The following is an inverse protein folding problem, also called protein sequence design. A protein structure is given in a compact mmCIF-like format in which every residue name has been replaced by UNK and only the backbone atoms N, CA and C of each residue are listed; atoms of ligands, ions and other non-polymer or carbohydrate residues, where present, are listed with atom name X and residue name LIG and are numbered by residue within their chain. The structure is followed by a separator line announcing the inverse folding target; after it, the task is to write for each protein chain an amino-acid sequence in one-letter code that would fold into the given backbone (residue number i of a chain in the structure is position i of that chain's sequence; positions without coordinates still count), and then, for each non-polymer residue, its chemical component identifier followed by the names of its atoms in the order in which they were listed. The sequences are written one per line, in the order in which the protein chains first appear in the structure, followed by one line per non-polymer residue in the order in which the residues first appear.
data_IF_512738269386
#
_entry.id   IF_512738269386
#
_cell.length_a   1.000
_cell.length_b   1.000
_cell.length_c   1.000
_cell.angle_alpha   90.00
_cell.angle_beta   90.00
_cell.angle_gamma   90.00
#
_symmetry.space_group_name_H-M   'P 1'
#
loop_
_entity.id
_entity.type
_entity.pdbx_description
1 polymer ?
#
# COMPACT_ATOMS: atom_id res chain seq x y z
N UNK A 1 -62.94 31.34 -30.93
CA UNK A 1 -62.28 32.39 -30.89
C UNK A 1 -62.15 32.51 -29.39
N UNK A 2 -61.42 32.52 -28.13
CA UNK A 2 -60.69 33.04 -27.14
C UNK A 2 -60.07 31.62 -25.96
N UNK A 3 -58.60 31.25 -26.03
CA UNK A 3 -58.26 30.29 -24.89
C UNK A 3 -57.88 30.35 -23.66
N UNK A 4 -58.25 29.92 -23.25
CA UNK A 4 -57.96 29.70 -21.65
C UNK A 4 -56.56 29.64 -21.56
N UNK A 5 -56.20 31.31 -20.97
CA UNK A 5 -54.95 31.07 -20.23
C UNK A 5 -54.48 30.25 -18.86
N UNK A 6 -53.74 29.41 -18.97
CA UNK A 6 -53.11 28.54 -17.52
C UNK A 6 -51.78 28.83 -17.19
N UNK A 7 -51.95 30.08 -16.14
CA UNK A 7 -50.53 30.35 -15.83
C UNK A 7 -50.17 29.52 -14.84
N UNK A 8 -49.17 28.64 -15.70
CA UNK A 8 -48.17 27.90 -14.97
C UNK A 8 -47.38 28.55 -14.01
N UNK A 9 -47.53 28.98 -12.83
CA UNK A 9 -46.59 29.25 -11.71
C UNK A 9 -45.60 28.51 -11.62
N UNK A 10 -44.23 29.02 -12.09
CA UNK A 10 -42.84 28.29 -12.00
C UNK A 10 -42.64 28.57 -10.93
N UNK A 11 -42.44 27.90 -9.84
CA UNK A 11 -41.65 27.92 -8.43
C UNK A 11 -40.23 27.92 -9.01
N UNK A 12 -39.56 28.50 -9.04
CA UNK A 12 -37.62 28.65 -9.20
C UNK A 12 -37.24 28.12 -7.62
N UNK A 13 -37.47 26.89 -7.16
CA UNK A 13 -36.87 26.73 -5.79
C UNK A 13 -35.26 27.34 -5.97
N UNK A 14 -34.65 28.34 -5.41
CA UNK A 14 -33.15 28.30 -5.43
C UNK A 14 -32.83 27.74 -4.43
N UNK A 15 -32.11 26.29 -5.08
CA UNK A 15 -31.20 25.42 -4.26
C UNK A 15 -29.93 26.00 -3.71
N UNK A 16 -29.70 27.17 -2.44
CA UNK A 16 -28.29 27.58 -2.51
C UNK A 16 -27.89 26.42 -1.96
N UNK A 17 -26.89 25.89 -2.80
CA UNK A 17 -25.96 24.72 -2.42
C UNK A 17 -24.66 25.27 -1.44
N UNK A 18 -24.76 25.39 -0.26
CA UNK A 18 -23.38 25.79 0.05
C UNK A 18 -22.18 24.60 -0.38
N UNK A 19 -21.67 24.75 -1.13
CA UNK A 19 -20.25 24.25 -1.47
C UNK A 19 -19.16 24.62 -0.66
N UNK A 20 -19.49 23.47 0.37
CA UNK A 20 -18.59 23.84 1.70
C UNK A 20 -16.93 23.34 0.74
N UNK A 21 -16.21 24.13 -0.36
CA UNK A 21 -14.97 23.67 -0.46
C UNK A 21 -14.35 23.14 1.11
N UNK A 22 -14.39 21.85 0.93
CA UNK A 22 -13.59 21.43 2.44
C UNK A 22 -12.06 21.61 1.60
N UNK A 23 -11.24 22.72 2.28
CA UNK A 23 -9.22 22.53 1.99
C UNK A 23 -9.21 21.06 1.92
N UNK A 24 -8.81 20.43 1.36
CA UNK A 24 -7.72 18.78 1.52
C UNK A 24 -6.59 19.28 2.39
N UNK A 25 -7.57 18.70 3.43
CA UNK A 25 -5.75 19.19 4.62
C UNK A 25 -4.56 18.37 4.08
N UNK A 26 -3.76 18.68 2.99
CA UNK A 26 -3.16 17.94 3.18
C UNK A 26 -1.96 17.05 4.23
N UNK A 27 -3.09 15.73 4.49
CA UNK A 27 -2.77 15.19 5.90
C UNK A 27 -1.18 14.16 5.34
N UNK A 28 -0.41 14.73 4.36
CA UNK A 28 0.80 14.58 4.03
C UNK A 28 1.96 15.16 5.22
N UNK A 29 2.19 14.12 6.39
CA UNK A 29 3.51 14.26 6.90
C UNK A 29 4.33 14.50 6.34
N UNK A 30 4.74 16.43 5.82
CA UNK A 30 5.89 16.19 5.80
C UNK A 30 7.27 15.59 6.12
N UNK A 31 8.33 14.83 5.51
CA UNK A 31 9.03 13.64 5.66
C UNK A 31 9.46 14.88 6.28
N UNK A 32 10.34 14.21 7.70
CA UNK A 32 11.24 15.11 8.70
C UNK A 32 12.81 14.70 8.20
N UNK A 33 13.16 13.78 6.86
CA UNK A 33 14.12 13.80 6.30
C UNK A 33 14.37 13.95 4.69
N UNK A 34 13.41 14.75 4.19
CA UNK A 34 13.23 14.88 3.11
C UNK A 34 13.10 13.68 2.09
N UNK A 35 12.39 12.77 2.95
CA UNK A 35 12.34 11.55 1.49
C UNK A 35 11.08 11.81 1.20
N UNK A 36 10.71 11.55 -0.46
CA UNK A 36 9.92 10.94 -1.34
C UNK A 36 8.99 9.70 -1.02
N UNK A 37 7.84 9.40 -1.20
CA UNK A 37 6.93 8.84 -0.49
C UNK A 37 6.57 8.20 -2.29
N UNK A 38 6.60 6.95 -1.95
CA UNK A 38 6.10 5.84 -2.86
C UNK A 38 5.20 4.41 -2.98
N UNK A 39 4.51 4.30 -3.91
CA UNK A 39 3.68 3.10 -4.38
C UNK A 39 4.62 1.88 -3.63
N UNK A 40 4.44 0.65 -2.99
CA UNK A 40 5.04 -0.49 -3.39
C UNK A 40 5.51 -1.18 -4.38
N UNK A 41 6.85 -1.91 -4.61
CA UNK A 41 6.37 -2.51 -6.19
C UNK A 41 7.75 -3.95 -6.11
N UNK A 42 6.99 -5.32 -6.65
CA UNK A 42 8.16 -5.92 -6.64
C UNK A 42 9.13 -6.03 -7.90
N UNK A 43 8.74 -4.88 -8.47
CA UNK A 43 9.58 -5.05 -9.50
C UNK A 43 10.97 -3.74 -9.78
N UNK A 44 10.52 -2.62 -9.55
CA UNK A 44 11.18 -1.49 -9.02
C UNK A 44 11.91 -1.62 -7.66
N UNK A 45 13.12 -1.29 -7.84
CA UNK A 45 14.25 -1.53 -6.55
C UNK A 45 13.87 0.08 -6.17
N UNK A 46 13.91 0.17 -4.72
CA UNK A 46 13.15 1.38 -3.87
C UNK A 46 14.54 1.89 -3.70
N UNK A 47 14.58 3.44 -4.15
CA UNK A 47 15.59 4.53 -3.75
C UNK A 47 16.18 4.28 -2.10
N UNK A 48 17.21 4.83 -1.59
CA UNK A 48 17.44 5.34 -0.28
C UNK A 48 16.82 6.33 0.25
N UNK A 49 16.47 6.99 -0.59
CA UNK A 49 15.43 8.14 -0.23
C UNK A 49 14.46 8.12 -0.31
N UNK A 50 13.72 6.73 -0.64
CA UNK A 50 12.36 7.32 -0.55
C UNK A 50 11.67 6.44 0.78
N UNK A 51 10.55 6.38 0.56
CA UNK A 51 9.87 5.70 1.43
C UNK A 51 8.24 5.21 1.17
N UNK A 52 8.15 4.41 1.40
CA UNK A 52 6.72 3.67 1.14
C UNK A 52 5.59 4.36 1.77
N UNK A 53 4.36 4.59 1.15
CA UNK A 53 3.46 5.90 1.76
C UNK A 53 2.91 4.48 2.16
N UNK A 54 1.85 5.64 3.04
CA UNK A 54 0.95 4.97 4.04
C UNK A 54 0.73 3.88 4.66
N UNK A 55 2.02 3.96 5.10
CA UNK A 55 2.63 2.29 5.78
C UNK A 55 1.78 1.76 6.91
N UNK A 56 1.36 2.67 7.60
CA UNK A 56 0.22 2.40 8.59
C UNK A 56 -1.41 1.86 8.50
N UNK A 57 -1.89 2.38 6.90
CA UNK A 57 -2.93 2.36 6.38
C UNK A 57 -2.87 0.87 5.65
N UNK A 58 -1.75 0.72 4.90
CA UNK A 58 -1.22 -0.55 4.67
C UNK A 58 -1.29 -1.95 4.80
N UNK A 59 -0.27 -1.63 6.36
CA UNK A 59 -0.84 -3.21 7.25
C UNK A 59 -1.69 -3.06 8.15
N UNK A 60 -2.82 -2.08 8.30
CA UNK A 60 -3.96 -2.39 8.58
C UNK A 60 -4.93 -3.06 7.98
N UNK A 61 -4.74 -2.83 6.63
CA UNK A 61 -5.96 -2.70 5.78
C UNK A 61 -5.26 -4.53 4.73
N UNK A 62 -4.48 -4.65 4.29
CA UNK A 62 -4.08 -5.12 3.09
C UNK A 62 -3.11 -6.51 3.74
N UNK A 63 -3.35 -8.18 3.05
CA UNK A 63 -2.71 -9.27 2.95
C UNK A 63 -0.85 -8.80 3.40
N UNK A 64 -0.36 -8.11 2.81
CA UNK A 64 1.19 -7.59 2.94
C UNK A 64 1.23 -6.83 1.79
N UNK A 65 2.88 -6.12 2.64
CA UNK A 65 3.29 -5.29 1.41
C UNK A 65 4.35 -5.63 0.90
N UNK A 66 4.72 -5.70 -0.30
CA UNK A 66 5.87 -6.35 -1.03
C UNK A 66 6.50 -5.20 -1.67
N UNK A 67 7.88 -5.17 -1.32
CA UNK A 67 8.79 -4.38 -2.09
C UNK A 67 9.65 -4.69 -2.38
N UNK A 68 10.59 -4.52 -3.98
CA UNK A 68 11.78 -5.15 -4.06
C UNK A 68 12.83 -3.93 -3.63
N UNK A 69 14.34 -4.33 -3.08
CA UNK A 69 14.63 -3.64 -1.96
C UNK A 69 16.68 -3.94 -2.95
N UNK A 70 16.54 -4.83 -3.98
CA UNK A 70 17.60 -4.86 -4.26
C UNK A 70 17.39 -6.16 -6.07
N UNK A 71 18.64 -6.50 -6.87
CA UNK A 71 18.16 -7.13 -7.52
C UNK A 71 17.16 -8.44 -7.64
N UNK A 72 17.65 -8.85 -6.42
CA UNK A 72 17.41 -10.13 -6.00
C UNK A 72 16.65 -10.64 -4.73
N UNK A 73 16.66 -9.22 -3.99
CA UNK A 73 16.15 -9.23 -2.54
C UNK A 73 14.75 -8.56 -2.56
N UNK A 74 13.92 -8.44 -1.85
CA UNK A 74 12.68 -8.53 -1.46
C UNK A 74 12.30 -7.94 0.00
N UNK A 75 11.87 -6.84 0.36
CA UNK A 75 10.89 -6.38 1.88
C UNK A 75 9.61 -6.89 1.72
N UNK A 76 8.89 -8.29 2.67
CA UNK A 76 7.62 -8.39 2.99
C UNK A 76 7.17 -7.93 4.36
N UNK A 77 6.69 -7.04 4.50
CA UNK A 77 5.50 -6.92 5.89
C UNK A 77 3.85 -7.12 5.93
N UNK A 78 3.64 -7.61 7.22
CA UNK A 78 2.08 -8.05 7.40
C UNK A 78 2.02 -7.63 8.60
N UNK A 79 1.05 -6.37 8.85
CA UNK A 79 1.19 -5.72 10.16
C UNK A 79 2.84 -5.34 10.50
N UNK A 80 2.85 -4.97 11.75
CA UNK A 80 3.94 -4.41 11.80
C UNK A 80 5.32 -5.10 12.27
N UNK A 81 5.47 -6.25 11.34
CA UNK A 81 6.39 -7.59 11.53
C UNK A 81 6.78 -7.38 9.85
N UNK A 82 7.90 -7.61 9.80
CA UNK A 82 9.02 -8.03 8.47
C UNK A 82 9.62 -8.86 8.56
N UNK A 83 9.98 -9.60 7.14
CA UNK A 83 10.52 -10.51 6.79
C UNK A 83 11.47 -9.62 5.60
N UNK A 84 12.82 -10.12 5.26
CA UNK A 84 13.41 -9.87 4.24
C UNK A 84 13.76 -11.31 2.97
N UNK A 85 13.26 -11.33 2.18
CA UNK A 85 13.58 -12.61 1.02
C UNK A 85 14.68 -12.39 -0.07
N UNK A 86 15.34 -13.75 -0.07
CA UNK A 86 16.68 -13.43 -1.20
C UNK A 86 16.07 -14.58 -1.98
N UNK A 87 15.91 -14.35 -3.06
CA UNK A 87 15.97 -15.52 -4.20
C UNK A 87 16.72 -15.19 -4.93
N UNK A 88 17.68 -16.82 -4.42
CA UNK A 88 18.29 -18.06 -5.35
C UNK A 88 18.08 -18.24 -6.47
N UNK A 89 19.16 -18.84 -7.59
CA UNK A 89 18.89 -19.97 -8.48
C UNK A 89 18.11 -21.24 -7.84
N UNK A 90 18.37 -21.60 -7.12
CA UNK A 90 17.80 -23.42 -6.33
C UNK A 90 16.93 -22.60 -5.07
N UNK A 91 16.64 -21.51 -4.72
CA UNK A 91 15.38 -21.52 -3.60
C UNK A 91 15.62 -20.14 -2.86
N UNK A 92 14.55 -20.14 -2.20
CA UNK A 92 14.33 -18.44 -1.27
C UNK A 92 15.32 -18.74 0.12
N UNK A 93 16.11 -18.36 0.10
CA UNK A 93 16.71 -17.72 1.53
C UNK A 93 15.77 -16.46 2.27
N UNK A 94 15.39 -16.90 3.76
CA UNK A 94 14.46 -16.24 4.90
C UNK A 94 15.50 -15.63 5.94
N UNK A 95 14.95 -14.19 6.28
CA UNK A 95 15.58 -13.69 6.99
C UNK A 95 14.33 -13.07 8.12
N UNK A 96 14.67 -13.62 9.61
CA UNK A 96 13.13 -13.48 10.96
C UNK A 96 12.01 -13.65 9.75
N UNK A 97 11.73 -14.62 9.45
CA UNK A 97 10.26 -14.97 9.31
C UNK A 97 9.68 -14.86 10.99
N UNK A 98 8.92 -14.01 11.18
CA UNK A 98 7.69 -14.57 12.50
C UNK A 98 6.42 -15.54 12.46
N UNK A 99 6.52 -16.03 13.70
CA UNK A 99 5.21 -16.94 13.85
C UNK A 99 4.00 -16.38 13.41
N UNK A 100 3.07 -17.18 12.76
CA UNK A 100 1.53 -16.74 12.16
C UNK A 100 1.64 -16.36 11.36
N UNK A 101 2.35 -15.84 10.03
CA UNK A 101 2.54 -14.90 9.49
C UNK A 101 2.66 -16.22 7.72
N UNK A 102 3.12 -17.32 7.86
CA UNK A 102 3.38 -18.18 6.91
C UNK A 102 2.49 -17.98 5.66
N UNK A 103 1.11 -18.04 5.77
CA UNK A 103 0.39 -18.06 4.51
C UNK A 103 0.87 -16.82 3.55
N UNK A 104 0.59 -15.62 4.17
CA UNK A 104 1.04 -14.39 3.31
C UNK A 104 2.27 -14.03 3.37
N UNK A 105 3.32 -15.06 3.59
CA UNK A 105 4.89 -14.30 3.29
C UNK A 105 5.36 -15.63 2.19
N UNK A 106 4.20 -17.07 2.39
CA UNK A 106 4.42 -17.76 1.11
C UNK A 106 3.80 -17.14 0.34
N UNK A 107 2.60 -16.46 -0.24
CA UNK A 107 1.77 -15.86 -0.90
C UNK A 107 3.05 -14.65 -1.79
N UNK A 108 3.61 -13.84 -0.74
CA UNK A 108 4.02 -12.83 -1.68
C UNK A 108 5.49 -13.24 -2.40
N UNK A 109 6.34 -14.37 -1.55
CA UNK A 109 7.48 -15.07 -2.39
C UNK A 109 6.31 -15.73 -3.87
N UNK A 110 5.70 -16.25 -3.76
CA UNK A 110 4.73 -16.81 -4.66
C UNK A 110 4.32 -15.78 -5.91
N UNK A 111 4.29 -14.53 -5.42
CA UNK A 111 4.21 -13.37 -7.02
C UNK A 111 5.13 -13.01 -7.22
N UNK A 112 6.30 -13.76 -6.90
CA UNK A 112 7.92 -12.93 -7.41
C UNK A 112 8.43 -14.22 -8.08
N UNK A 113 8.14 -15.30 -7.52
CA UNK A 113 8.98 -16.78 -7.85
C UNK A 113 8.71 -18.20 -7.70
N UNK A 114 8.28 -19.18 -8.36
CA UNK A 114 7.90 -20.13 -8.41
C UNK A 114 8.97 -21.07 -7.60
N UNK A 115 10.10 -20.65 -7.08
CA UNK A 115 11.22 -21.63 -6.26
C UNK A 115 10.61 -21.91 -4.72
N UNK A 116 10.86 -22.77 -3.87
CA UNK A 116 10.78 -22.76 -2.95
C UNK A 116 11.24 -22.59 -1.79
N UNK A 117 10.80 -21.92 -0.75
CA UNK A 117 11.57 -21.72 0.49
C UNK A 117 13.06 -22.96 0.93
N UNK A 118 14.12 -22.33 0.70
CA UNK A 118 15.09 -23.55 1.20
C UNK A 118 15.59 -23.36 2.44
N UNK A 119 15.84 -22.30 3.05
CA UNK A 119 16.87 -21.31 4.03
C UNK A 119 16.00 -20.78 5.05
N UNK A 120 16.12 -20.39 5.97
CA UNK A 120 15.84 -19.34 6.92
C UNK A 120 17.46 -19.04 8.07
N UNK A 121 17.50 -17.80 8.42
CA UNK A 121 18.20 -17.49 9.08
C UNK A 121 17.53 -16.38 10.11
N UNK A 122 17.80 -16.88 11.60
CA UNK A 122 17.18 -15.58 12.48
C UNK A 122 18.39 -15.36 13.03
N UNK A 123 18.12 -13.87 13.40
CA UNK A 123 19.20 -13.40 13.92
C UNK A 123 19.17 -13.23 15.21
N UNK A 124 17.86 -13.38 15.91
CA UNK A 124 18.29 -13.84 17.28
C UNK A 124 16.93 -14.46 17.49
N UNK A 125 16.70 -15.07 19.07
CA UNK A 125 15.48 -15.51 19.48
C UNK A 125 14.46 -15.17 19.92
N UNK A 126 13.08 -14.75 19.80
CA UNK A 126 12.28 -13.97 20.17
C UNK A 126 11.18 -15.15 21.45
#
# INVERSE_FOLDING_TARGET
MQGIKIYTILASSLISGSIFAQTEISTANSSTVNASYVEPSAEKIISPSDKLNNLFERNMSQPYILQKIGERTYYVQRYFYSTTFYVGDKGVLLFDAPEGRGKYLLQAIRDVTPLPVTALVYSHYH
#
